data_IF_145446261444
#
_entry.id   IF_145446261444
#
_cell.length_a   1.000
_cell.length_b   1.000
_cell.length_c   1.000
_cell.angle_alpha   90.00
_cell.angle_beta   90.00
_cell.angle_gamma   90.00
#
_symmetry.space_group_name_H-M   'P 1'
#
loop_
_entity.id
_entity.type
_entity.pdbx_description
1 polymer ?
#
# COMPACT_ATOMS: atom_id res chain seq x y z
N UNK A 1 -10.66 -7.26 19.15
CA UNK A 1 -11.31 -7.14 17.92
C UNK A 1 -11.24 -7.73 16.56
N UNK A 2 -10.25 -7.66 15.56
CA UNK A 2 -10.29 -8.27 14.65
C UNK A 2 -10.75 -9.66 14.70
N UNK A 3 -10.07 -10.31 16.02
CA UNK A 3 -10.34 -11.86 16.35
C UNK A 3 -11.59 -12.17 16.44
N UNK A 4 -12.37 -11.31 17.20
CA UNK A 4 -13.50 -11.32 17.39
C UNK A 4 -15.14 -11.17 16.19
N UNK A 5 -14.17 -10.52 15.18
CA UNK A 5 -15.03 -10.45 13.64
C UNK A 5 -14.56 -11.36 13.16
N UNK A 6 -13.28 -12.19 13.00
CA UNK A 6 -12.82 -13.67 12.44
C UNK A 6 -13.60 -14.61 13.04
N UNK A 7 -14.23 -14.69 14.11
CA UNK A 7 -15.24 -15.46 14.68
C UNK A 7 -16.77 -15.69 14.55
N UNK A 8 -17.01 -14.25 13.98
CA UNK A 8 -18.10 -13.64 13.38
C UNK A 8 -19.18 -13.24 14.72
N UNK A 9 -18.09 -13.09 15.68
CA UNK A 9 -18.83 -12.76 17.39
C UNK A 9 -19.19 -11.28 17.29
N UNK A 10 -19.56 -10.67 16.55
CA UNK A 10 -19.63 -9.15 16.30
C UNK A 10 -20.40 -8.69 17.88
N UNK A 11 -21.61 -9.38 18.28
CA UNK A 11 -22.21 -9.21 19.68
C UNK A 11 -21.31 -8.70 21.13
N UNK A 12 -20.21 -8.98 20.81
CA UNK A 12 -19.34 -8.53 22.04
C UNK A 12 -18.63 -7.17 21.79
N UNK A 13 -19.07 -6.62 20.36
CA UNK A 13 -18.35 -5.79 20.32
C UNK A 13 -19.02 -4.44 21.18
N UNK A 14 -18.06 -3.65 22.45
CA UNK A 14 -18.60 -2.59 22.98
C UNK A 14 -17.64 -1.55 22.62
N UNK A 15 -16.58 -1.44 21.92
CA UNK A 15 -15.88 -0.33 22.04
C UNK A 15 -16.07 0.98 21.02
N UNK A 16 -15.84 2.46 21.53
CA UNK A 16 -16.44 3.58 20.64
C UNK A 16 -15.44 3.57 19.93
N UNK A 17 -15.41 4.80 18.55
CA UNK A 17 -14.35 4.90 17.50
C UNK A 17 -13.78 5.45 18.03
N UNK A 18 -13.74 6.65 19.54
CA UNK A 18 -13.15 7.15 20.25
C UNK A 18 -12.04 6.03 20.93
N UNK A 19 -12.68 5.04 21.53
CA UNK A 19 -11.76 4.17 22.43
C UNK A 19 -10.31 3.73 21.24
N UNK A 20 -11.23 3.02 20.12
CA UNK A 20 -10.26 2.65 19.00
C UNK A 20 -9.06 3.62 18.74
N UNK A 21 -9.49 4.76 18.41
CA UNK A 21 -8.66 6.22 17.91
C UNK A 21 -7.51 6.31 19.32
N UNK A 22 -7.84 6.30 19.92
CA UNK A 22 -6.96 6.41 21.43
C UNK A 22 -6.32 4.71 21.91
N UNK A 23 -6.72 3.63 21.55
CA UNK A 23 -6.39 2.97 21.61
C UNK A 23 -6.28 2.58 23.35
N UNK A 24 -7.36 2.68 23.86
CA UNK A 24 -8.23 1.88 25.03
C UNK A 24 -8.63 0.52 24.81
N UNK A 25 -7.88 -0.12 23.58
CA UNK A 25 -8.81 -1.22 23.37
C UNK A 25 -7.57 -2.33 23.71
N UNK A 26 -7.59 -3.60 23.82
CA UNK A 26 -7.28 -4.76 24.00
C UNK A 26 -6.07 -5.55 22.65
N UNK A 27 -4.73 -5.14 22.96
CA UNK A 27 -4.07 -5.09 22.02
C UNK A 27 -2.73 -4.86 22.20
N UNK A 28 -1.53 -5.02 21.06
CA UNK A 28 -0.15 -4.55 21.58
C UNK A 28 -0.16 -2.92 21.48
N UNK A 29 0.82 -2.37 22.66
CA UNK A 29 1.03 -1.05 23.39
C UNK A 29 1.15 0.35 21.82
N UNK A 30 1.82 -0.61 21.18
CA UNK A 30 2.51 -0.25 19.81
C UNK A 30 1.62 0.21 18.53
N UNK A 31 0.45 -0.52 18.34
CA UNK A 31 -0.79 -1.04 17.23
C UNK A 31 -1.96 -0.55 17.73
N UNK A 32 -2.31 -0.58 18.86
CA UNK A 32 -3.65 0.12 19.61
C UNK A 32 -4.02 1.36 19.08
N UNK A 33 -2.90 2.17 19.50
CA UNK A 33 -3.04 3.74 19.12
C UNK A 33 -2.93 4.58 18.12
N UNK A 34 -4.06 4.68 17.05
CA UNK A 34 -4.38 5.17 15.63
C UNK A 34 -3.42 6.91 15.53
N UNK A 35 -3.55 7.52 17.10
CA UNK A 35 -3.17 8.73 17.06
C UNK A 35 -1.46 8.34 17.15
N UNK A 36 -1.05 8.10 18.10
CA UNK A 36 0.55 8.22 18.69
C UNK A 36 1.08 7.98 17.24
N UNK A 37 0.17 6.86 16.48
CA UNK A 37 1.35 5.94 15.38
C UNK A 37 0.87 7.54 14.17
N UNK A 38 0.41 8.50 14.08
CA UNK A 38 -0.39 8.95 13.58
C UNK A 38 0.78 10.26 13.69
N UNK A 39 1.00 10.84 14.93
CA UNK A 39 1.52 11.81 15.34
C UNK A 39 3.53 11.40 15.12
N UNK A 40 3.81 9.50 15.18
CA UNK A 40 5.04 9.74 14.86
C UNK A 40 5.40 9.12 12.84
N UNK A 41 4.17 8.79 12.51
CA UNK A 41 4.16 9.23 10.96
C UNK A 41 4.38 10.52 10.41
N UNK A 42 3.49 11.61 11.28
CA UNK A 42 3.91 13.08 10.60
C UNK A 42 5.49 13.06 10.85
N UNK A 43 6.43 13.14 12.29
CA UNK A 43 7.27 13.45 12.81
C UNK A 43 8.30 12.84 11.59
N UNK A 44 7.83 11.08 10.98
CA UNK A 44 8.89 10.51 9.96
C UNK A 44 9.33 11.31 8.48
N UNK A 45 7.65 11.60 8.61
CA UNK A 45 7.13 12.43 6.80
C UNK A 45 8.23 13.50 7.33
N UNK A 46 8.37 14.68 8.01
CA UNK A 46 8.70 15.73 7.86
C UNK A 46 10.39 15.67 8.46
N UNK A 47 10.75 14.70 8.61
CA UNK A 47 12.15 14.72 8.78
C UNK A 47 12.88 14.03 7.79
N UNK A 48 12.04 13.57 6.43
CA UNK A 48 12.56 13.05 5.40
C UNK A 48 13.03 12.07 5.87
N UNK A 49 13.22 10.75 6.58
CA UNK A 49 13.55 9.64 6.36
C UNK A 49 12.60 9.34 5.87
N UNK A 50 10.95 9.21 6.17
CA UNK A 50 10.03 7.93 5.87
C UNK A 50 9.33 8.59 4.10
N UNK A 51 9.06 7.90 3.36
CA UNK A 51 8.54 8.29 2.07
C UNK A 51 6.61 8.57 1.92
N UNK A 52 6.10 9.50 2.13
CA UNK A 52 5.23 10.02 2.17
C UNK A 52 4.29 9.33 1.11
N UNK A 53 5.15 9.47 -0.30
CA UNK A 53 4.24 8.68 -1.77
C UNK A 53 3.81 6.88 -0.92
N UNK A 54 4.64 6.34 -0.28
CA UNK A 54 4.17 5.23 0.40
C UNK A 54 3.02 4.92 1.12
N UNK A 55 2.89 5.64 1.77
CA UNK A 55 2.02 5.96 3.19
C UNK A 55 1.00 5.92 2.26
N UNK A 56 0.90 6.73 1.91
CA UNK A 56 -0.34 7.76 1.06
C UNK A 56 -1.41 6.54 0.29
N UNK A 57 0.00 5.95 -0.81
CA UNK A 57 -0.66 5.02 -1.97
C UNK A 57 -1.14 3.60 -0.98
N UNK A 58 -0.09 3.62 -0.11
CA UNK A 58 -1.05 2.19 1.16
C UNK A 58 -2.62 2.24 1.56
N UNK A 59 -2.60 3.45 2.25
CA UNK A 59 -3.84 3.96 2.81
C UNK A 59 -4.84 3.61 1.63
N UNK A 60 -4.28 4.44 0.49
CA UNK A 60 -5.45 4.74 -0.96
C UNK A 60 -5.78 2.61 -1.22
N UNK A 61 -5.26 1.67 -0.72
CA UNK A 61 -5.05 0.94 -1.30
C UNK A 61 -5.75 0.20 -0.45
N UNK A 62 -5.72 -0.49 0.99
CA UNK A 62 -6.44 -0.64 1.76
C UNK A 62 -8.07 0.23 1.94
N UNK A 63 -7.88 1.45 1.45
CA UNK A 63 -9.46 2.33 1.20
C UNK A 63 -10.13 1.34 -0.06
N UNK A 64 -9.59 1.18 -1.00
CA UNK A 64 -10.17 0.73 -2.39
C UNK A 64 -10.43 -1.11 -1.81
N UNK A 65 -9.60 -1.68 -1.68
CA UNK A 65 -9.90 -2.94 -1.55
C UNK A 65 -11.16 -3.54 -0.19
N UNK A 66 -11.12 -2.25 0.89
CA UNK A 66 -12.03 -2.60 2.21
C UNK A 66 -13.61 -1.67 1.65
N UNK A 67 -13.38 -0.91 0.10
CA UNK A 67 -14.62 -0.68 -0.15
C UNK A 67 -15.18 -1.82 -0.93
N UNK A 68 -14.16 -2.57 -1.79
CA UNK A 68 -14.84 -3.90 -2.76
C UNK A 68 -15.05 -4.70 -1.80
N UNK A 69 -15.01 -4.92 -0.51
CA UNK A 69 -15.45 -5.94 0.65
C UNK A 69 -16.80 -5.52 1.30
N UNK A 70 -16.84 -4.19 1.29
CA UNK A 70 -18.00 -3.93 2.03
C UNK A 70 -19.41 -3.83 0.81
N UNK A 71 -18.58 -3.41 -0.67
CA UNK A 71 -19.91 -3.42 -1.69
C UNK A 71 -19.91 -4.82 -1.96
N UNK A 72 -18.81 -6.04 -1.60
CA UNK A 72 -19.34 -7.32 -2.33
C UNK A 72 -20.62 -7.76 -0.90
N UNK A 73 -20.50 -7.85 0.26
CA UNK A 73 -21.15 -8.32 1.27
C UNK A 73 -22.47 -6.75 0.93
N UNK A 74 -22.62 -5.84 0.49
CA UNK A 74 -24.21 -4.62 0.39
C UNK A 74 -24.82 -5.27 -0.64
N UNK A 75 -24.01 -5.84 -2.08
CA UNK A 75 -24.43 -6.47 -2.94
C UNK A 75 -24.81 -7.97 -3.20
N UNK A 76 -25.12 -8.62 -1.70
CA UNK A 76 -25.80 -9.61 -1.13
C UNK A 76 -24.79 -11.26 -1.73
N UNK A 77 -23.62 -11.22 -2.09
CA UNK A 77 -22.76 -12.05 -2.47
C UNK A 77 -22.65 -12.63 -1.78
N UNK A 78 -22.33 -12.72 -0.62
CA UNK A 78 -21.64 -13.25 0.86
C UNK A 78 -22.75 -12.69 1.79
N UNK A 79 -23.01 -14.22 2.49
CA UNK A 79 -23.93 -14.18 3.56
C UNK A 79 -23.63 -14.26 4.73
N UNK A 80 -24.56 -13.80 6.02
CA UNK A 80 -24.03 -14.25 7.59
C UNK A 80 -23.29 -15.79 7.26
N UNK A 81 -23.54 -16.63 6.73
CA UNK A 81 -23.25 -18.04 7.24
C UNK A 81 -21.65 -18.36 6.84
N UNK A 82 -21.31 -17.40 6.05
CA UNK A 82 -19.79 -17.30 5.52
C UNK A 82 -18.84 -17.22 6.95
N UNK A 83 -17.61 -17.87 7.01
CA UNK A 83 -16.40 -17.53 8.12
C UNK A 83 -15.82 -16.33 8.08
N UNK A 84 -15.75 -15.40 6.55
CA UNK A 84 -15.84 -14.55 6.08
C UNK A 84 -16.42 -12.95 6.46
N UNK A 85 -17.58 -12.85 6.77
CA UNK A 85 -18.44 -12.22 6.75
C UNK A 85 -18.56 -11.35 7.96
N UNK A 86 -17.95 -10.96 9.27
CA UNK A 86 -17.53 -10.14 10.14
C UNK A 86 -16.55 -9.14 9.70
N UNK A 87 -16.00 -9.48 9.01
CA UNK A 87 -14.46 -9.14 9.04
C UNK A 87 -14.20 -8.24 7.15
N UNK A 88 -15.16 -8.89 6.60
CA UNK A 88 -15.89 -8.01 5.24
C UNK A 88 -16.63 -6.53 5.69
N UNK A 89 -17.97 -6.89 6.57
CA UNK A 89 -18.82 -5.75 6.60
C UNK A 89 -18.27 -5.14 7.52
N UNK A 90 -17.11 -5.02 8.15
CA UNK A 90 -16.17 -3.92 8.92
C UNK A 90 -15.96 -2.93 8.16
N UNK A 91 -16.42 -1.68 8.66
CA UNK A 91 -16.43 -0.55 7.48
C UNK A 91 -14.59 -0.37 7.08
N UNK A 92 -15.06 0.24 6.05
CA UNK A 92 -13.63 0.24 5.08
C UNK A 92 -12.45 0.54 5.72
N UNK A 93 -12.84 1.86 6.47
CA UNK A 93 -12.14 2.71 7.35
C UNK A 93 -11.60 2.70 8.53
N UNK A 94 -12.35 1.50 9.22
CA UNK A 94 -12.34 1.05 10.46
C UNK A 94 -10.69 0.10 10.45
N UNK A 95 -10.56 -0.47 9.12
CA UNK A 95 -9.38 -1.70 8.82
C UNK A 95 -7.96 -0.19 9.18
N UNK A 96 -7.94 0.88 9.06
CA UNK A 96 -6.66 1.40 9.19
C UNK A 96 -6.41 1.92 10.71
N UNK A 97 -7.98 2.14 11.18
CA UNK A 97 -7.46 2.19 12.76
C UNK A 97 -7.11 1.36 13.63
N UNK A 98 -7.89 -0.50 13.25
CA UNK A 98 -8.06 -1.60 13.86
C UNK A 98 -6.52 -2.48 13.52
N UNK A 99 -6.07 -2.92 14.52
CA UNK A 99 -4.57 -3.34 14.32
C UNK A 99 -3.51 -2.76 13.56
N UNK A 100 -2.76 -4.19 13.90
CA UNK A 100 -1.30 -3.39 12.76
C UNK A 100 -1.22 -2.71 11.52
N UNK A 101 -2.17 -1.97 10.52
CA UNK A 101 -2.08 -1.29 10.07
C UNK A 101 -1.29 -0.28 9.50
N UNK A 102 -2.50 0.91 10.15
CA UNK A 102 -1.83 2.00 10.62
C UNK A 102 -0.11 1.82 10.87
N UNK A 103 0.11 1.09 12.23
CA UNK A 103 1.05 0.64 12.25
C UNK A 103 2.65 0.68 11.60
N UNK A 104 1.94 -0.85 10.58
CA UNK A 104 2.95 -1.31 9.44
C UNK A 104 3.04 -0.60 8.38
N UNK A 105 2.29 0.33 7.88
CA UNK A 105 2.01 1.49 7.10
C UNK A 105 3.22 2.72 7.19
N UNK A 106 2.72 2.91 8.53
CA UNK A 106 4.18 4.14 8.93
C UNK A 106 5.44 3.26 9.01
N UNK A 107 5.72 2.25 10.08
CA UNK A 107 6.93 2.26 10.52
C UNK A 107 7.92 0.96 9.54
N UNK A 108 6.86 0.34 8.97
CA UNK A 108 7.44 -1.12 8.35
C UNK A 108 7.68 -0.57 7.07
N UNK A 109 6.42 -0.37 6.00
CA UNK A 109 6.04 -0.03 4.48
C UNK A 109 6.96 0.86 4.03
N UNK A 110 7.55 2.10 5.03
CA UNK A 110 8.11 3.13 4.35
C UNK A 110 9.82 3.15 4.58
N UNK A 111 10.42 1.53 4.64
CA UNK A 111 11.97 1.30 5.10
C UNK A 111 12.38 1.64 4.09
N UNK A 112 13.53 2.47 3.75
CA UNK A 112 14.14 3.20 2.42
C UNK A 112 15.15 1.99 1.44
N UNK A 113 15.50 0.67 2.02
CA UNK A 113 16.15 -0.24 1.64
C UNK A 113 15.86 -1.23 0.96
N UNK A 114 14.42 -1.62 1.73
CA UNK A 114 13.60 -2.87 1.09
C UNK A 114 12.77 -2.42 0.29
N UNK A 115 11.87 -1.02 0.11
CA UNK A 115 11.13 -0.56 -0.75
C UNK A 115 11.83 -0.22 -2.28
N UNK A 116 10.46 0.02 -2.56
CA UNK A 116 10.98 0.90 -4.52
C UNK A 116 11.47 2.34 -4.56
N UNK A 117 12.59 2.08 -4.91
CA UNK A 117 13.07 3.09 -5.50
C UNK A 117 12.44 4.19 -6.05
N UNK A 118 12.03 4.12 -6.96
CA UNK A 118 11.25 5.24 -7.85
C UNK A 118 10.10 5.76 -7.68
N UNK A 119 10.00 6.84 -7.92
CA UNK A 119 8.70 8.08 -7.55
C UNK A 119 7.63 7.26 -8.18
N UNK A 120 7.36 7.00 -9.49
CA UNK A 120 6.10 5.75 -9.39
C UNK A 120 6.16 4.58 -9.43
N UNK A 121 7.25 3.56 -8.83
CA UNK A 121 7.43 2.82 -8.28
C UNK A 121 7.02 2.64 -6.78
N UNK A 122 6.90 3.44 -5.55
CA UNK A 122 6.45 3.99 -4.52
C UNK A 122 5.30 3.50 -4.79
N UNK A 123 3.93 4.41 -5.58
CA UNK A 123 3.03 4.52 -5.93
C UNK A 123 2.23 2.82 -5.88
N UNK A 124 2.88 2.57 -6.75
CA UNK A 124 2.48 0.85 -6.74
C UNK A 124 2.48 -0.03 -5.94
N UNK A 125 3.54 0.47 -5.36
CA UNK A 125 4.64 -0.57 -4.37
C UNK A 125 3.58 -0.62 -2.99
N UNK A 126 3.30 1.03 -2.31
CA UNK A 126 2.25 1.14 -1.45
C UNK A 126 0.93 1.00 -1.20
N UNK A 127 0.39 1.28 -3.00
CA UNK A 127 -0.88 1.07 -2.92
C UNK A 127 -1.23 -1.19 -2.78
N UNK A 128 -0.56 -1.45 -3.71
CA UNK A 128 -0.31 -3.25 -3.67
C UNK A 128 0.01 -4.02 -2.15
N UNK A 129 0.52 -2.82 -1.31
CA UNK A 129 0.90 -3.20 0.43
C UNK A 129 -0.65 -3.04 0.94
N UNK A 130 -1.27 -2.24 0.83
CA UNK A 130 -2.13 -1.54 1.71
C UNK A 130 -3.48 -2.42 0.84
N UNK A 131 -3.83 -2.78 -0.13
CA UNK A 131 -4.62 -3.38 -1.42
C UNK A 131 -4.46 -5.35 -0.67
N UNK A 132 -3.33 -5.44 -0.77
CA UNK A 132 -2.71 -7.31 -0.40
C UNK A 132 -3.17 -7.44 1.27
N UNK A 133 -2.61 -5.97 2.02
CA UNK A 133 -2.88 -6.49 3.22
C UNK A 133 -4.05 -6.71 3.99
N UNK A 134 -4.93 -5.64 3.25
CA UNK A 134 -6.65 -6.54 3.57
C UNK A 134 -7.16 -7.42 3.17
N UNK A 135 -6.71 -7.34 1.92
CA UNK A 135 -6.80 -8.32 1.35
C UNK A 135 -6.86 -10.14 2.33
N UNK A 136 -5.25 -10.18 2.88
CA UNK A 136 -5.04 -11.20 3.69
C UNK A 136 -5.72 -11.20 5.05
N UNK A 137 -5.97 -10.04 5.39
CA UNK A 137 -6.65 -9.74 6.28
C UNK A 137 -8.05 -10.56 6.44
N UNK A 138 -8.82 -10.37 5.29
CA UNK A 138 -9.95 -10.96 5.53
C UNK A 138 -10.08 -12.20 5.34
N UNK A 139 -9.42 -12.54 4.18
CA UNK A 139 -9.61 -14.04 3.77
C UNK A 139 -8.68 -15.11 4.54
N UNK A 140 -8.04 -14.72 5.61
CA UNK A 140 -7.33 -15.43 6.55
C UNK A 140 -7.43 -15.07 7.73
N UNK A 141 -8.32 -15.50 8.45
CA UNK A 141 -9.20 -15.36 9.88
C UNK A 141 -8.35 -16.15 11.13
N UNK A 142 -7.38 -16.67 10.70
CA UNK A 142 -6.27 -17.10 11.82
C UNK A 142 -5.22 -16.39 12.33
N UNK A 143 -5.07 -15.11 10.50
CA UNK A 143 -3.91 -14.19 10.78
C UNK A 143 -4.53 -12.44 10.62
N UNK A 144 -5.31 -12.44 11.58
CA UNK A 144 -5.76 -10.53 11.67
C UNK A 144 -4.84 -9.63 11.44
N UNK A 145 -3.47 -9.79 11.55
CA UNK A 145 -2.51 -9.14 11.50
C UNK A 145 -1.59 -9.63 10.21
N UNK A 146 -2.24 -9.27 8.90
CA UNK A 146 -2.01 -9.97 7.68
C UNK A 146 -0.96 -8.62 7.25
N UNK A 147 -0.68 -7.61 7.84
CA UNK A 147 -0.19 -6.61 7.24
C UNK A 147 1.63 -6.55 7.20
N UNK A 148 2.03 -7.57 8.03
CA UNK A 148 3.56 -7.88 7.66
C UNK A 148 3.74 -8.83 6.80
N UNK A 149 3.01 -9.54 6.62
CA UNK A 149 3.31 -10.92 5.10
C UNK A 149 2.90 -10.19 3.79
N UNK A 150 2.17 -9.12 3.98
CA UNK A 150 2.13 -7.64 2.84
C UNK A 150 3.48 -6.86 2.33
N UNK A 151 3.52 -6.67 3.43
CA UNK A 151 5.09 -6.30 3.36
C UNK A 151 5.89 -6.90 2.98
N UNK A 152 6.54 -8.18 3.43
CA UNK A 152 7.27 -9.16 3.16
C UNK A 152 7.02 -9.60 1.51
N UNK A 153 5.88 -9.88 0.84
CA UNK A 153 5.65 -10.14 -0.23
C UNK A 153 5.64 -8.83 -1.55
N UNK A 154 5.55 -7.74 -1.14
CA UNK A 154 6.13 -6.32 -1.77
C UNK A 154 7.15 -6.25 -1.70
N UNK A 155 7.93 -6.74 -0.63
CA UNK A 155 9.66 -5.82 -0.70
C UNK A 155 10.12 -7.12 -1.82
N UNK A 156 9.37 -8.79 -1.80
CA UNK A 156 9.94 -9.04 -2.99
C UNK A 156 9.78 -8.67 -4.36
N UNK A 157 8.79 -8.34 -4.85
CA UNK A 157 8.35 -7.79 -5.66
C UNK A 157 8.76 -6.44 -6.19
N UNK A 158 9.75 -5.55 -4.95
CA UNK A 158 9.82 -3.91 -5.20
C UNK A 158 10.82 -3.99 -6.35
N UNK A 159 12.11 -4.57 -6.45
CA UNK A 159 12.91 -4.85 -7.58
C UNK A 159 12.36 -5.04 -8.95
N UNK A 160 11.25 -6.06 -9.48
CA UNK A 160 10.41 -6.37 -10.34
C UNK A 160 9.52 -5.01 -10.94
N UNK A 161 9.26 -4.08 -9.83
CA UNK A 161 8.27 -2.82 -10.08
C UNK A 161 8.85 -2.03 -10.90
N UNK A 162 10.44 -2.13 -9.92
CA UNK A 162 11.43 -0.82 -10.28
C UNK A 162 11.78 -1.07 -11.51
N UNK A 163 12.00 -2.01 -12.67
CA UNK A 163 12.91 -2.44 -13.38
C UNK A 163 11.82 -2.28 -14.60
N UNK A 164 10.12 -2.29 -14.20
CA UNK A 164 9.43 -1.97 -15.15
C UNK A 164 8.94 -0.79 -15.14
N UNK A 165 9.13 -0.09 -14.31
CA UNK A 165 9.25 1.79 -14.43
C UNK A 165 10.18 2.34 -15.15
N UNK A 166 11.58 1.77 -14.84
CA UNK A 166 12.52 2.30 -15.08
C UNK A 166 12.78 1.75 -17.19
N UNK A 167 12.62 0.92 -17.64
CA UNK A 167 12.31 0.33 -18.94
C UNK A 167 11.56 1.23 -19.10
N UNK A 168 10.32 1.30 -18.80
CA UNK A 168 9.25 2.35 -19.23
C UNK A 168 9.68 3.85 -19.50
N UNK A 169 10.45 4.58 -18.46
CA UNK A 169 11.35 5.75 -18.97
C UNK A 169 11.75 5.18 -19.66
N UNK A 170 13.17 4.81 -19.68
CA UNK A 170 14.33 4.45 -20.82
C UNK A 170 13.71 4.62 -22.29
N UNK A 171 12.39 3.91 -22.53
CA UNK A 171 11.38 4.12 -23.98
C UNK A 171 10.80 4.96 -24.43
N UNK A 172 10.64 5.47 -23.36
CA UNK A 172 9.79 7.00 -23.43
C UNK A 172 10.92 8.03 -23.46
N UNK A 173 12.40 7.76 -23.52
CA UNK A 173 13.31 9.14 -23.76
C UNK A 173 13.79 8.37 -25.04
N UNK A 174 14.40 7.29 -25.34
CA UNK A 174 14.41 7.00 -26.70
C UNK A 174 13.53 7.42 -27.76
N UNK A 175 12.53 7.37 -28.05
CA UNK A 175 11.18 8.01 -28.63
C UNK A 175 10.87 9.50 -28.49
N UNK A 176 11.82 10.18 -27.61
CA UNK A 176 11.41 11.68 -27.61
C UNK A 176 12.77 11.83 -28.44
N UNK A 177 14.13 11.31 -27.77
CA UNK A 177 15.23 11.23 -28.46
C UNK A 177 15.02 11.24 -30.35
N UNK A 178 13.82 10.02 -30.67
CA UNK A 178 13.99 9.82 -32.59
C UNK A 178 13.13 10.88 -33.02
N UNK A 179 12.10 11.46 -31.91
CA UNK A 179 11.07 12.83 -32.59
C UNK A 179 12.06 13.97 -32.67
N UNK A 180 12.85 14.52 -31.60
CA UNK A 180 13.98 15.41 -32.01
C UNK A 180 14.57 15.41 -33.26
N UNK A 181 14.60 16.50 -33.67
CA UNK A 181 15.12 16.23 -35.32
C UNK A 181 16.51 17.16 -34.59
N UNK A 182 17.33 15.89 -34.94
CA UNK A 182 18.75 16.67 -34.50
C UNK A 182 19.15 17.65 -35.22
N UNK A 183 19.26 18.82 -34.91
CA UNK A 183 19.75 19.99 -35.64
C UNK A 183 21.16 19.67 -36.60
N UNK A 184 20.19 20.31 -38.23
CA UNK A 184 21.07 19.78 -39.53
C UNK A 184 22.05 20.00 -39.53
N UNK A 185 22.92 20.53 -38.65
CA UNK A 185 24.58 20.68 -38.04
C UNK A 185 24.79 18.86 -37.80
N UNK A 186 24.19 18.14 -37.08
CA UNK A 186 24.66 16.72 -36.68
C UNK A 186 24.71 15.86 -37.78
N UNK A 187 23.92 15.90 -38.97
CA UNK A 187 23.49 15.16 -40.28
C UNK A 187 24.17 15.17 -41.37
N UNK A 188 25.17 16.16 -41.12
CA UNK A 188 26.15 16.82 -42.18
C UNK A 188 27.62 16.07 -41.76
N UNK A 189 27.89 16.04 -40.17
CA UNK A 189 28.94 15.11 -40.11
C UNK A 189 28.71 13.66 -40.21
N UNK A 190 27.38 13.21 -39.73
CA UNK A 190 27.32 11.67 -40.25
C UNK A 190 27.41 10.99 -41.60
N UNK A 191 26.35 12.39 -42.45
CA UNK A 191 27.11 12.22 -44.06
C UNK A 191 28.54 12.40 -44.39
N UNK A 192 29.28 13.26 -43.60
CA UNK A 192 30.49 13.42 -44.35
C UNK A 192 31.70 12.36 -44.24
N UNK A 193 31.26 11.40 -42.89
CA UNK A 193 31.92 10.36 -42.11
C UNK A 193 31.71 9.01 -43.26
N UNK A 194 30.68 9.06 -43.97
CA UNK A 194 30.19 7.89 -44.90
C UNK A 194 30.56 8.22 -46.46
N UNK A 195 30.85 9.57 -46.72
CA UNK A 195 31.53 9.86 -47.89
C UNK A 195 33.10 9.42 -47.78
N UNK A 196 33.65 9.10 -46.58
CA UNK A 196 34.91 9.82 -46.70
C UNK A 196 35.45 8.28 -46.66
N UNK A 197 35.00 7.17 -47.37
CA UNK A 197 35.20 5.65 -46.65
C UNK A 197 35.59 5.07 -48.53
#
# INVERSE_FOLDING_TARGET
ILGYLAQNNASEFTYSVSDMFFGFIPGSVGETSAFLILLGGLFLVFSKIASWRIMLSAVIGSLVMGLIFNGVVEAGWITESSTFYGLMSFDFWKHLIVGGLAFGIVYMATDPVTGSQTNRGKWIYGFLIGFISVMIRVFNPAYPEGVFLAILLMNVFAPTIDHYVIRGNVKRRMKRLKKAVLPVAAKEEENLKVETV
#
